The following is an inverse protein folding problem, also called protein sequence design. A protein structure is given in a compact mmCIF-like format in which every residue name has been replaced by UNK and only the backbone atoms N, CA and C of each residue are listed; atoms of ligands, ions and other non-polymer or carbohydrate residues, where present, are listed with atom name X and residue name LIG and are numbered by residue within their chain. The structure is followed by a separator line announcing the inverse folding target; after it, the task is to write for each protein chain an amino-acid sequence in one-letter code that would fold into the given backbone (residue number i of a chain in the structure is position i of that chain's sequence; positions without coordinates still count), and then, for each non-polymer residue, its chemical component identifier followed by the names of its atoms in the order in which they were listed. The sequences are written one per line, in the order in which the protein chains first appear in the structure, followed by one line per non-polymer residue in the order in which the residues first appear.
data_IF_678772716084
#
_entry.id   IF_678772716084
#
_cell.length_a   1.000
_cell.length_b   1.000
_cell.length_c   1.000
_cell.angle_alpha   90.00
_cell.angle_beta   90.00
_cell.angle_gamma   90.00
#
_symmetry.space_group_name_H-M   'P 1'
#
loop_
_entity.id
_entity.type
_entity.pdbx_description
1 polymer ?
#
# COMPACT_ATOMS: atom_id res chain seq x y z
N UNK A 1 -17.02 7.46 -4.30
CA UNK A 1 -15.89 7.72 -3.56
C UNK A 1 -15.41 6.45 -2.53
N UNK A 2 -14.10 6.55 -2.20
CA UNK A 2 -13.61 5.29 -2.17
C UNK A 2 -12.97 6.37 -0.65
N UNK A 3 -12.82 4.82 0.45
CA UNK A 3 -12.81 5.00 1.59
C UNK A 3 -11.79 3.78 2.66
N UNK A 4 -10.65 3.82 2.91
CA UNK A 4 -9.61 3.39 3.48
C UNK A 4 -10.38 2.85 4.94
N UNK A 5 -10.50 1.55 5.28
CA UNK A 5 -10.91 1.12 6.04
C UNK A 5 -10.43 -0.41 6.87
N UNK A 6 -10.07 -0.58 7.98
CA UNK A 6 -9.97 -1.57 8.64
C UNK A 6 -10.43 -3.17 8.07
N UNK A 7 -9.57 -4.35 8.14
CA UNK A 7 -10.48 -5.46 7.52
C UNK A 7 -11.31 -5.72 8.73
N UNK A 8 -11.30 -5.36 9.69
CA UNK A 8 -11.79 -5.18 10.93
C UNK A 8 -13.53 -5.15 10.80
N UNK A 9 -13.79 -4.23 10.06
CA UNK A 9 -14.50 -2.99 10.12
C UNK A 9 -15.45 -3.66 8.61
N UNK A 10 -14.87 -4.44 7.85
CA UNK A 10 -15.51 -4.76 6.31
C UNK A 10 -16.15 -5.80 6.99
N UNK A 11 -17.44 -5.24 6.50
CA UNK A 11 -19.08 -6.37 6.62
C UNK A 11 -19.28 -6.68 5.23
N UNK A 12 -20.49 -7.75 4.91
CA UNK A 12 -21.36 -7.73 4.31
C UNK A 12 -22.42 -7.06 3.61
N UNK A 13 -22.10 -7.00 1.99
CA UNK A 13 -22.90 -5.54 1.62
C UNK A 13 -22.07 -4.37 1.15
N UNK A 14 -20.75 -4.49 1.44
CA UNK A 14 -19.75 -3.83 1.20
C UNK A 14 -18.81 -3.91 0.17
N UNK A 15 -18.77 -2.51 -0.98
CA UNK A 15 -17.86 -2.90 -2.24
C UNK A 15 -16.38 -2.47 -2.16
N UNK A 16 -15.42 -3.84 -1.99
CA UNK A 16 -14.06 -3.71 -2.08
C UNK A 16 -13.97 -3.28 -3.59
N UNK A 17 -13.04 -1.97 -3.21
CA UNK A 17 -12.44 -1.72 -4.39
C UNK A 17 -11.01 -1.97 -4.30
N UNK A 18 -10.10 -2.27 -3.41
CA UNK A 18 -8.84 -2.57 -3.47
C UNK A 18 -8.47 -3.16 -2.13
N UNK A 19 -7.45 -4.53 -2.19
CA UNK A 19 -7.16 -4.89 -0.73
C UNK A 19 -5.71 -4.39 -1.04
N UNK A 20 -5.24 -3.45 0.44
CA UNK A 20 -3.99 -3.21 0.68
C UNK A 20 -3.25 -4.21 1.10
N UNK A 21 -2.38 -4.73 0.19
CA UNK A 21 -1.31 -5.59 0.53
C UNK A 21 -0.86 -6.42 -0.37
N UNK A 22 0.24 -7.57 -0.11
CA UNK A 22 1.03 -8.31 -1.33
C UNK A 22 0.17 -8.95 -2.00
N UNK A 23 -0.19 -8.69 -3.13
CA UNK A 23 -1.11 -9.51 -4.60
C UNK A 23 -0.84 -11.04 -4.06
N UNK A 24 0.70 -11.54 -3.69
CA UNK A 24 1.35 -12.29 -4.35
C UNK A 24 0.43 -13.57 -3.15
N UNK A 25 0.24 -13.41 -2.02
CA UNK A 25 -0.37 -14.24 -0.72
C UNK A 25 -2.04 -14.56 -0.68
N UNK A 26 -2.73 -14.11 -1.63
CA UNK A 26 -4.14 -14.18 -1.98
C UNK A 26 -4.64 -15.14 -3.04
N UNK A 27 -5.25 -15.43 -3.32
CA UNK A 27 -5.94 -15.97 -4.41
C UNK A 27 -7.10 -15.29 -4.92
N UNK A 28 -6.95 -13.69 -4.33
CA UNK A 28 -8.37 -12.76 -4.85
C UNK A 28 -7.34 -12.21 -6.47
N UNK A 29 -7.91 -13.17 -7.17
CA UNK A 29 -7.07 -11.92 -8.59
C UNK A 29 -8.59 -11.05 -9.08
N UNK A 30 -9.92 -10.63 -8.25
CA UNK A 30 -10.55 -9.59 -8.54
C UNK A 30 -9.99 -8.16 -8.10
N UNK A 31 -10.10 -7.06 -9.04
CA UNK A 31 -9.43 -5.95 -8.49
C UNK A 31 -10.59 -5.39 -7.30
N UNK A 32 -11.72 -5.34 -8.12
CA UNK A 32 -12.86 -4.83 -7.23
C UNK A 32 -14.27 -5.91 -6.93
N UNK A 33 -14.77 -6.17 -6.20
CA UNK A 33 -15.95 -7.25 -6.01
C UNK A 33 -17.34 -6.65 -4.79
N UNK A 34 -18.13 -6.49 -4.67
CA UNK A 34 -18.89 -6.51 -3.74
C UNK A 34 -19.21 -7.92 -2.51
N UNK A 35 -19.25 -7.44 -1.35
CA UNK A 35 -18.68 -8.60 -0.36
C UNK A 35 -20.45 -9.73 0.03
N UNK A 36 -20.73 -10.10 -1.23
CA UNK A 36 -21.42 -11.04 -0.43
C UNK A 36 -22.03 -12.60 -0.14
N UNK A 37 -20.66 -12.47 0.11
CA UNK A 37 -20.42 -14.25 0.40
C UNK A 37 -19.78 -14.28 2.12
N UNK A 38 -19.96 -15.01 3.12
CA UNK A 38 -19.49 -14.99 4.35
C UNK A 38 -18.18 -16.10 4.26
N UNK A 39 -18.15 -16.54 3.12
CA UNK A 39 -16.79 -17.14 2.73
C UNK A 39 -15.68 -16.04 2.57
N UNK A 40 -16.12 -15.24 1.35
CA UNK A 40 -14.99 -14.04 1.19
C UNK A 40 -15.18 -13.04 2.07
N UNK A 41 -15.64 -12.75 3.44
CA UNK A 41 -15.60 -12.19 4.60
C UNK A 41 -14.50 -12.84 5.55
N UNK A 42 -14.45 -14.23 5.64
CA UNK A 42 -13.68 -14.76 6.23
C UNK A 42 -12.46 -15.16 5.78
N UNK A 43 -12.59 -15.64 4.24
CA UNK A 43 -11.11 -15.10 3.65
C UNK A 43 -10.54 -13.99 4.03
N UNK A 44 -10.89 -13.03 3.42
CA UNK A 44 -10.28 -11.81 4.01
C UNK A 44 -10.23 -11.39 4.99
N UNK A 45 -10.78 -11.68 6.28
CA UNK A 45 -10.15 -11.76 8.06
C UNK A 45 -8.77 -12.84 8.16
N UNK A 46 -8.94 -13.65 7.45
CA UNK A 46 -7.87 -14.52 7.66
C UNK A 46 -6.50 -14.45 6.88
N UNK A 47 -6.36 -13.26 6.04
CA UNK A 47 -5.67 -13.06 5.36
C UNK A 47 -4.82 -12.27 6.03
N UNK A 48 -4.03 -12.12 5.38
CA UNK A 48 -1.98 -10.97 5.94
C UNK A 48 -2.34 -9.55 5.87
N UNK A 49 -3.57 -9.52 5.06
CA UNK A 49 -4.26 -7.87 4.18
C UNK A 49 -4.87 -7.00 6.17
N UNK A 50 -4.28 -5.72 6.08
CA UNK A 50 -4.55 -5.13 7.25
C UNK A 50 -5.43 -3.88 7.45
N UNK A 51 -5.69 -3.73 5.55
CA UNK A 51 -6.42 -2.68 5.21
C UNK A 51 -7.52 -2.87 4.14
N UNK A 52 -8.16 -2.35 3.92
CA UNK A 52 -8.80 -2.22 2.07
C UNK A 52 -9.40 -1.09 1.72
N UNK A 53 -9.16 -0.90 0.52
CA UNK A 53 -10.27 0.45 -0.24
C UNK A 53 -11.62 -0.26 -0.29
N UNK A 54 -12.64 0.28 0.45
CA UNK A 54 -13.99 0.33 -0.38
C UNK A 54 -14.86 1.79 -1.09
N UNK A 55 -15.92 1.35 -1.63
CA UNK A 55 -16.41 2.56 -2.23
C UNK A 55 -17.56 2.36 -1.47
N UNK A 56 -18.41 3.53 -0.85
CA UNK A 56 -19.01 3.60 -0.18
C UNK A 56 -20.21 4.51 -1.55
N UNK A 57 -20.03 4.65 -2.25
CA UNK A 57 -21.01 5.04 -3.50
C UNK A 57 -21.56 3.71 -3.79
N UNK A 58 -21.03 2.48 -4.07
CA UNK A 58 -21.59 1.19 -4.54
C UNK A 58 -22.01 0.44 -3.61
N UNK A 59 -21.92 0.65 -2.66
CA UNK A 59 -22.02 -0.51 -1.15
C UNK A 59 -22.59 0.23 -0.37
N UNK A 60 -22.30 -0.36 0.96
CA UNK A 60 -22.83 0.01 2.46
C UNK A 60 -21.61 0.51 2.81
N UNK A 61 -22.07 1.63 3.04
CA UNK A 61 -20.73 2.23 4.24
C UNK A 61 -20.62 1.44 5.70
N UNK A 62 -19.45 1.70 6.09
CA UNK A 62 -19.04 1.73 7.59
C UNK A 62 -20.43 2.41 8.75
N UNK A 63 -20.42 1.50 9.38
CA UNK A 63 -22.04 2.22 10.45
C UNK A 63 -21.13 3.44 11.43
N UNK A 64 -21.91 4.06 11.45
CA UNK A 64 -21.29 5.91 12.28
C UNK A 64 -20.91 5.42 13.33
N UNK A 65 -20.06 4.32 14.05
CA UNK A 65 -19.23 4.75 15.17
C UNK A 65 -18.19 3.35 15.15
N UNK A 66 -17.94 2.91 13.95
CA UNK A 66 -16.93 1.97 13.71
C UNK A 66 -15.88 3.26 13.35
N UNK A 67 -14.92 4.07 14.20
CA UNK A 67 -14.14 4.91 13.86
C UNK A 67 -12.83 4.38 12.58
N UNK A 68 -12.78 4.89 11.28
CA UNK A 68 -12.00 5.01 10.27
C UNK A 68 -11.30 5.74 11.17
N UNK A 69 -10.49 5.03 11.74
CA UNK A 69 -9.20 6.06 12.52
C UNK A 69 -8.02 5.82 11.52
N UNK A 70 -7.71 6.65 10.62
CA UNK A 70 -6.80 6.47 9.06
C UNK A 70 -6.44 8.13 9.10
N UNK A 71 -6.80 8.90 9.22
CA UNK A 71 -5.86 10.10 8.54
C UNK A 71 -5.23 10.76 9.19
N UNK A 72 -4.75 10.57 10.59
CA UNK A 72 -4.23 11.49 11.35
C UNK A 72 -2.66 10.33 11.27
N UNK A 73 -2.69 8.69 11.40
CA UNK A 73 -1.48 8.07 11.33
C UNK A 73 -0.52 7.60 10.23
N UNK A 74 -1.30 7.76 9.31
CA UNK A 74 -0.74 8.00 7.68
C UNK A 74 -0.33 9.01 7.30
N UNK A 75 -0.15 10.04 7.65
CA UNK A 75 0.06 11.22 7.71
C UNK A 75 1.99 11.06 8.11
N UNK A 76 1.99 11.02 9.21
CA UNK A 76 3.46 10.69 10.46
C UNK A 76 4.51 9.49 9.84
N UNK A 77 4.12 8.23 9.16
CA UNK A 77 4.69 7.42 8.47
C UNK A 77 5.20 7.98 6.83
N UNK A 78 4.34 8.96 6.31
CA UNK A 78 4.60 9.25 5.09
C UNK A 78 5.83 10.64 5.59
N UNK A 79 5.10 11.65 6.26
CA UNK A 79 6.83 12.41 6.70
C UNK A 79 7.80 11.83 7.06
N UNK A 80 7.73 10.59 7.89
CA UNK A 80 9.49 9.81 8.14
C UNK A 80 9.64 9.39 7.43
N UNK A 81 9.18 8.67 5.90
CA UNK A 81 10.24 8.10 4.84
C UNK A 81 10.13 9.13 4.28
N UNK A 82 9.53 10.19 4.09
CA UNK A 82 9.78 11.34 3.34
C UNK A 82 11.18 12.09 3.89
N UNK A 83 11.37 12.11 5.38
CA UNK A 83 12.20 12.59 5.94
C UNK A 83 14.07 11.74 5.83
N UNK A 84 13.70 10.29 6.07
CA UNK A 84 14.68 9.34 5.04
C UNK A 84 15.28 9.19 4.20
N UNK A 85 14.37 9.40 3.23
CA UNK A 85 14.68 9.77 1.83
C UNK A 85 15.35 10.96 1.64
N UNK A 86 15.23 12.35 2.34
CA UNK A 86 15.89 13.48 2.42
C UNK A 86 16.85 13.19 3.25
N UNK A 87 17.51 12.65 3.80
CA UNK A 87 18.25 12.16 4.36
C UNK A 87 19.62 11.67 4.02
N UNK A 88 19.18 10.45 3.07
CA UNK A 88 19.86 9.75 2.33
C UNK A 88 20.83 11.08 1.45
N UNK A 89 22.03 11.81 1.77
CA UNK A 89 22.65 12.31 1.09
C UNK A 89 23.90 11.65 0.14
N UNK A 90 23.17 11.11 -1.37
CA UNK A 90 24.26 11.11 -2.34
C UNK A 90 25.38 12.27 -2.30
N UNK A 91 26.58 11.90 -1.91
CA UNK A 91 27.35 12.98 -2.11
C UNK A 91 27.53 13.77 -3.02
N UNK A 92 27.44 14.87 -3.40
CA UNK A 92 27.39 15.45 -4.73
C UNK A 92 28.77 15.29 -5.15
N UNK A 93 29.48 14.65 -6.18
CA UNK A 93 30.88 14.84 -6.42
C UNK A 93 30.78 15.38 -7.76
N UNK A 94 31.56 15.92 -7.39
CA UNK A 94 31.95 16.84 -9.22
C UNK A 94 32.14 15.82 -10.26
N UNK A 95 31.83 16.25 -11.44
CA UNK A 95 31.29 15.25 -12.58
C UNK A 95 32.71 14.63 -13.21
N UNK A 96 34.07 15.20 -13.32
CA UNK A 96 34.76 14.82 -13.88
C UNK A 96 35.49 13.36 -12.79
N UNK A 97 35.43 13.43 -11.43
CA UNK A 97 35.65 12.06 -10.82
C UNK A 97 34.36 11.15 -10.91
N UNK A 98 33.44 11.41 -10.83
CA UNK A 98 32.24 10.66 -11.60
C UNK A 98 32.79 10.11 -12.66
N UNK A 99 33.06 10.80 -13.84
CA UNK A 99 33.35 10.25 -14.87
C UNK A 99 34.96 8.93 -14.72
N UNK A 100 35.61 9.21 -14.22
CA UNK A 100 36.53 8.44 -14.06
C UNK A 100 36.45 7.17 -13.33
N UNK A 101 35.80 7.20 -12.21
CA UNK A 101 34.90 5.87 -11.63
C UNK A 101 34.11 5.25 -12.68
N UNK A 102 33.35 5.45 -13.51
CA UNK A 102 32.81 4.88 -14.70
C UNK A 102 33.54 4.31 -15.47
N UNK A 103 34.79 4.82 -15.79
CA UNK A 103 36.05 4.32 -16.97
C UNK A 103 36.58 3.32 -16.09
N UNK A 104 36.97 2.87 -14.47
CA UNK A 104 37.38 2.24 -14.23
C UNK A 104 36.51 0.93 -14.02
N UNK A 105 35.20 0.98 -13.32
CA UNK A 105 34.16 0.16 -13.65
C UNK A 105 34.09 -0.68 -14.82
N UNK A 106 34.14 0.28 -16.18
CA UNK A 106 33.96 -0.43 -17.86
C UNK A 106 35.15 -1.21 -17.82
N UNK A 107 36.46 -0.91 -17.58
CA UNK A 107 37.65 -1.63 -17.50
C UNK A 107 37.71 -2.66 -16.96
N UNK A 108 37.16 -2.77 -15.57
CA UNK A 108 36.83 -3.99 -14.32
C UNK A 108 35.48 -5.18 -15.17
N UNK A 109 34.53 -4.24 -15.98
CA UNK A 109 33.98 -5.49 -16.53
C UNK A 109 34.23 -6.16 -17.72
N UNK A 110 35.38 -6.01 -18.27
CA UNK A 110 35.83 -6.71 -19.26
C UNK A 110 37.09 -7.92 -19.45
N UNK A 111 36.60 -8.70 -18.40
CA UNK A 111 36.76 -9.93 -18.11
C UNK A 111 36.02 -10.54 -18.76
#
# INVERSE_FOLDING_TARGET
MHKKIPVSDVRIGMHIQELCGSWMDHPFWKKSFLLESEKDLITLQNSSISEVWIDTGLGCDVEAGSHARYEDEVAEDVENELARISASTTAKIPLHEELDRARALLAEGKT
#
